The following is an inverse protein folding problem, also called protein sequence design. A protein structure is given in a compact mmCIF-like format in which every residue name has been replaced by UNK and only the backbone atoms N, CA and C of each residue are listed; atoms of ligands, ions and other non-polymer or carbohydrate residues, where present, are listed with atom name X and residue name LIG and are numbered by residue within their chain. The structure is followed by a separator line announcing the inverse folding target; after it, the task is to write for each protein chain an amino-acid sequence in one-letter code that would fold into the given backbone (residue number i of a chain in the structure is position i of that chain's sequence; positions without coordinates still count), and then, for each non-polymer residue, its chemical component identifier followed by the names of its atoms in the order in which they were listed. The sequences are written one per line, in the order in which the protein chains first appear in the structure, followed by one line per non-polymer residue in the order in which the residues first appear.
data_IF_042240290129
#
_entry.id   IF_042240290129
#
_cell.length_a   1.000
_cell.length_b   1.000
_cell.length_c   1.000
_cell.angle_alpha   90.00
_cell.angle_beta   90.00
_cell.angle_gamma   90.00
#
_symmetry.space_group_name_H-M   'P 1'
#
loop_
_entity.id
_entity.type
_entity.pdbx_description
1 polymer ?
#
# COMPACT_ATOMS: atom_id res chain seq x y z
N UNK A 1 36.87 -4.68 -27.92
CA UNK A 1 36.59 -3.89 -26.86
C UNK A 1 34.55 -4.49 -26.34
N UNK A 2 34.68 -5.77 -26.08
CA UNK A 2 32.70 -5.90 -25.70
C UNK A 2 32.37 -5.08 -24.63
N UNK A 3 31.71 -4.37 -24.80
CA UNK A 3 30.86 -3.62 -23.69
C UNK A 3 29.78 -4.46 -22.96
N UNK A 4 29.55 -5.18 -21.66
CA UNK A 4 28.88 -5.94 -21.19
C UNK A 4 27.64 -5.01 -21.26
N UNK A 5 26.44 -4.68 -21.95
CA UNK A 5 25.33 -4.54 -21.44
C UNK A 5 25.19 -4.83 -19.58
N UNK A 6 25.33 -4.09 -18.78
CA UNK A 6 24.51 -4.66 -17.58
C UNK A 6 23.13 -5.38 -17.55
N UNK A 7 22.43 -6.60 -17.24
CA UNK A 7 21.36 -6.89 -17.35
C UNK A 7 20.36 -5.90 -17.05
N UNK A 8 19.19 -5.76 -17.11
CA UNK A 8 18.35 -4.43 -16.67
C UNK A 8 17.83 -5.10 -15.50
N UNK A 9 17.73 -4.24 -14.31
CA UNK A 9 18.06 -4.78 -12.85
C UNK A 9 15.98 -4.96 -12.55
N UNK A 10 15.81 -5.93 -12.66
CA UNK A 10 14.35 -6.58 -12.46
C UNK A 10 14.13 -6.08 -10.68
N UNK A 11 12.83 -4.84 -11.44
CA UNK A 11 12.47 -4.30 -10.11
C UNK A 11 10.89 -4.74 -9.96
N UNK A 12 10.29 -4.87 -8.61
CA UNK A 12 8.40 -5.35 -8.39
C UNK A 12 7.57 -4.87 -9.46
N UNK A 13 8.34 -3.92 -9.94
CA UNK A 13 6.79 -3.42 -11.30
C UNK A 13 7.10 -4.22 -12.65
N UNK A 14 8.42 -4.39 -12.63
CA UNK A 14 8.72 -4.99 -14.04
C UNK A 14 8.39 -6.12 -14.09
N UNK A 15 8.77 -7.15 -12.73
CA UNK A 15 8.30 -8.15 -12.60
C UNK A 15 6.80 -8.11 -12.44
N UNK A 16 5.88 -7.54 -12.20
CA UNK A 16 4.05 -7.46 -12.68
C UNK A 16 4.04 -7.35 -13.79
N UNK A 17 4.77 -6.25 -14.79
CA UNK A 17 4.53 -5.92 -15.75
C UNK A 17 4.62 -7.19 -16.65
N UNK A 18 5.72 -8.18 -16.60
CA UNK A 18 5.90 -9.01 -17.22
C UNK A 18 5.05 -10.49 -16.87
N UNK A 19 4.80 -10.19 -15.23
CA UNK A 19 3.79 -11.58 -15.53
C UNK A 19 2.36 -11.20 -15.50
N UNK A 20 2.13 -10.19 -16.16
CA UNK A 20 0.43 -9.34 -16.76
C UNK A 20 0.41 -9.72 -18.33
N UNK A 21 1.73 -9.90 -18.74
CA UNK A 21 2.21 -10.01 -20.06
C UNK A 21 2.03 -11.56 -20.43
N UNK A 22 2.54 -12.09 -19.71
CA UNK A 22 2.82 -14.13 -19.62
C UNK A 22 1.14 -14.69 -19.07
N UNK A 23 0.78 -14.13 -18.12
CA UNK A 23 -0.44 -14.83 -17.06
C UNK A 23 -1.42 -14.03 -16.70
N UNK A 24 -1.85 -13.10 -17.76
CA UNK A 24 -2.87 -12.04 -17.72
C UNK A 24 -4.27 -12.70 -16.99
N UNK A 25 -4.97 -13.82 -17.27
CA UNK A 25 -5.64 -14.42 -16.97
C UNK A 25 -5.78 -15.76 -16.20
N UNK A 26 -4.22 -15.91 -15.62
CA UNK A 26 -4.33 -16.40 -14.23
C UNK A 26 -4.62 -15.69 -13.15
N UNK A 27 -4.95 -16.49 -11.55
CA UNK A 27 -5.33 -15.96 -10.51
C UNK A 27 -3.78 -15.92 -10.14
N UNK A 28 -4.01 -14.58 -9.56
CA UNK A 28 -2.77 -13.92 -9.09
C UNK A 28 -3.09 -14.21 -7.30
N UNK A 29 -4.13 -13.75 -7.17
CA UNK A 29 -4.54 -13.97 -5.28
C UNK A 29 -5.64 -14.51 -5.70
N UNK A 30 -6.27 -15.39 -3.95
CA UNK A 30 -7.71 -15.82 -3.60
C UNK A 30 -7.67 -14.90 -2.17
N UNK A 31 -9.13 -14.27 -2.45
CA UNK A 31 -9.28 -13.22 -1.24
C UNK A 31 -10.40 -14.70 -0.81
N UNK A 32 -10.57 -14.37 0.92
CA UNK A 32 -11.57 -15.24 1.60
C UNK A 32 -12.81 -14.07 1.20
N UNK A 33 -13.74 -14.80 1.35
CA UNK A 33 -15.24 -14.26 1.23
C UNK A 33 -15.87 -14.19 2.59
N UNK A 34 -15.97 -13.70 3.47
CA UNK A 34 -16.58 -13.57 4.68
C UNK A 34 -17.88 -13.29 4.97
N UNK A 35 -18.71 -14.00 5.63
CA UNK A 35 -19.84 -13.90 6.25
C UNK A 35 -20.17 -12.94 6.47
N UNK A 36 -20.90 -11.58 5.92
CA UNK A 36 -21.44 -10.34 7.22
C UNK A 36 -22.25 -10.74 7.92
N UNK A 37 -21.59 -10.78 9.15
CA UNK A 37 -21.69 -11.03 10.58
C UNK A 37 -23.01 -9.04 10.40
N UNK A 38 -24.83 -9.31 10.40
CA UNK A 38 -25.75 -8.69 10.35
C UNK A 38 -24.86 -7.49 12.06
N UNK A 39 -24.46 -6.09 11.66
CA UNK A 39 -24.36 -5.70 12.80
C UNK A 39 -25.31 -5.08 13.74
N UNK A 40 -25.64 -6.27 14.27
CA UNK A 40 -27.23 -6.08 14.93
C UNK A 40 -26.74 -4.57 15.95
N UNK A 41 -28.10 -4.18 14.84
CA UNK A 41 -28.66 -2.26 15.28
C UNK A 41 -29.72 -2.67 16.70
N UNK A 42 -29.13 -2.94 17.35
CA UNK A 42 -29.72 -3.17 19.22
C UNK A 42 -28.59 -1.77 19.62
N UNK A 43 -29.45 -0.60 20.26
CA UNK A 43 -29.02 0.14 21.14
C UNK A 43 -28.98 -0.79 22.44
N UNK A 44 -27.44 -1.05 22.74
CA UNK A 44 -27.26 -0.74 24.21
C UNK A 44 -25.96 -1.20 24.50
N UNK A 45 -25.06 -0.70 25.18
CA UNK A 45 -23.51 -1.24 25.13
C UNK A 45 -23.25 -2.61 26.05
N UNK A 46 -23.79 -3.41 26.26
CA UNK A 46 -22.96 -4.65 26.51
C UNK A 46 -22.11 -5.08 27.35
N UNK A 47 -21.66 -5.55 28.09
CA UNK A 47 -20.46 -5.52 28.62
C UNK A 47 -19.44 -6.49 28.05
N UNK A 48 -18.51 -5.98 26.97
CA UNK A 48 -17.11 -7.06 26.17
C UNK A 48 -16.46 -7.78 26.66
N UNK A 49 -17.34 -9.34 26.99
CA UNK A 49 -16.83 -10.14 27.77
C UNK A 49 -16.77 -11.52 26.87
N UNK A 50 -17.33 -11.28 26.03
CA UNK A 50 -17.23 -12.39 24.73
C UNK A 50 -16.17 -12.05 23.58
N UNK A 51 -15.58 -12.61 23.08
CA UNK A 51 -14.23 -12.63 22.15
C UNK A 51 -15.78 -12.66 20.81
N UNK A 52 -15.28 -11.66 19.85
CA UNK A 52 -15.34 -11.83 18.83
C UNK A 52 -15.60 -12.80 18.40
N UNK A 53 -16.89 -13.96 17.52
CA UNK A 53 -16.52 -14.93 17.08
C UNK A 53 -15.53 -14.49 15.11
N UNK A 54 -14.60 -15.32 15.43
CA UNK A 54 -14.14 -15.11 13.97
C UNK A 54 -14.92 -15.55 12.89
N UNK A 55 -14.48 -14.44 11.90
CA UNK A 55 -15.23 -14.22 10.91
C UNK A 55 -15.68 -15.01 9.83
N UNK A 56 -16.49 -15.88 10.05
CA UNK A 56 -16.67 -17.28 8.95
C UNK A 56 -16.80 -16.74 7.32
N UNK A 57 -15.32 -17.64 7.13
CA UNK A 57 -14.81 -17.86 5.61
C UNK A 57 -16.15 -18.73 4.77
N UNK A 58 -16.68 -18.32 3.73
CA UNK A 58 -18.11 -19.02 3.18
C UNK A 58 -17.07 -19.43 1.14
N UNK A 59 -15.70 -18.57 1.71
CA UNK A 59 -15.39 -19.10 0.09
C UNK A 59 -14.50 -18.50 -0.03
N UNK A 60 -13.43 -18.76 -1.28
CA UNK A 60 -12.35 -17.65 -1.96
C UNK A 60 -12.77 -17.09 -3.29
N UNK A 61 -12.82 -16.25 -3.32
CA UNK A 61 -12.89 -15.87 -5.09
C UNK A 61 -11.32 -14.94 -5.40
N UNK A 62 -10.85 -15.06 -6.72
CA UNK A 62 -10.03 -15.60 -7.61
C UNK A 62 -9.41 -13.74 -8.09
N UNK A 63 -8.82 -13.33 -7.83
CA UNK A 63 -8.30 -12.13 -8.69
C UNK A 63 -6.98 -12.81 -9.79
N UNK A 64 -7.52 -12.13 -11.12
CA UNK A 64 -6.14 -12.31 -11.50
C UNK A 64 -5.34 -11.34 -12.14
N UNK A 65 -4.01 -11.54 -12.69
CA UNK A 65 -3.06 -10.52 -12.85
C UNK A 65 -3.82 -9.97 -13.48
N UNK A 66 -4.15 -9.31 -14.35
CA UNK A 66 -4.49 -8.24 -15.04
C UNK A 66 -5.71 -7.74 -14.19
N UNK A 67 -6.34 -7.97 -13.54
CA UNK A 67 -7.46 -7.38 -12.61
C UNK A 67 -6.52 -6.65 -11.46
N UNK A 68 -5.12 -7.46 -10.95
CA UNK A 68 -4.18 -7.09 -10.03
C UNK A 68 -3.57 -5.64 -10.59
N UNK A 69 -2.97 -5.89 -11.91
CA UNK A 69 -2.49 -4.36 -12.39
C UNK A 69 -3.46 -3.34 -12.31
N UNK A 70 -4.62 -3.77 -13.24
CA UNK A 70 -5.53 -2.36 -13.16
C UNK A 70 -5.77 -2.58 -11.46
N UNK A 71 -6.19 -2.58 -10.54
CA UNK A 71 -6.42 -1.84 -9.64
C UNK A 71 -4.96 -0.82 -8.95
N UNK A 72 -3.76 -1.67 -9.08
CA UNK A 72 -2.64 -0.59 -8.68
C UNK A 72 -2.62 0.27 -9.33
N UNK A 73 -2.53 0.26 -10.82
CA UNK A 73 -2.64 1.80 -11.80
C UNK A 73 -3.82 2.57 -11.28
N UNK A 74 -5.09 2.13 -11.05
CA UNK A 74 -6.00 3.09 -10.67
C UNK A 74 -5.82 3.58 -9.01
N UNK A 75 -5.24 3.02 -8.39
CA UNK A 75 -4.55 3.13 -6.79
C UNK A 75 -3.79 4.02 -6.70
N UNK A 76 -2.32 4.09 -7.82
CA UNK A 76 -1.18 4.77 -8.11
C UNK A 76 -1.61 6.34 -8.43
N UNK A 77 -2.30 6.26 -9.87
CA UNK A 77 -3.35 7.66 -10.26
C UNK A 77 -3.98 8.61 -8.84
N UNK A 78 -4.07 7.43 -8.08
CA UNK A 78 -5.21 8.43 -6.76
C UNK A 78 -3.85 9.12 -5.99
N UNK A 79 -3.04 8.12 -5.40
CA UNK A 79 -1.93 8.36 -4.87
C UNK A 79 -1.15 9.79 -5.16
N UNK A 80 -0.50 9.71 -6.73
CA UNK A 80 0.18 10.41 -7.62
C UNK A 80 -0.67 12.02 -7.19
N UNK A 81 -2.04 11.83 -7.73
CA UNK A 81 -2.82 13.00 -7.29
C UNK A 81 -2.66 13.72 -6.18
N UNK A 82 -3.34 12.89 -5.27
CA UNK A 82 -3.07 13.19 -3.63
C UNK A 82 -1.82 13.97 -3.22
N UNK A 83 -0.99 12.91 -3.76
CA UNK A 83 0.40 13.79 -3.03
C UNK A 83 1.02 15.04 -4.10
N UNK A 84 0.79 15.14 -5.00
CA UNK A 84 0.79 16.12 -6.27
C UNK A 84 0.28 17.28 -5.71
N UNK A 85 -0.97 17.19 -4.91
CA UNK A 85 -1.92 18.22 -4.80
C UNK A 85 -1.25 18.35 -3.20
N UNK A 86 -0.65 17.78 -2.65
CA UNK A 86 -0.04 18.48 -1.31
C UNK A 86 1.88 18.74 -1.68
N UNK A 87 2.04 18.66 -3.00
CA UNK A 87 3.47 19.34 -3.44
C UNK A 87 4.46 18.41 -2.87
N UNK A 88 3.93 16.76 -2.42
CA UNK A 88 5.02 15.77 -2.23
C UNK A 88 5.92 15.44 -3.35
N UNK A 89 7.36 15.59 -3.23
CA UNK A 89 7.70 15.05 -4.73
C UNK A 89 8.08 13.78 -4.56
N UNK A 90 7.97 13.16 -6.38
CA UNK A 90 8.13 12.02 -6.51
C UNK A 90 9.36 11.55 -5.82
N UNK A 91 9.96 9.96 -5.75
CA UNK A 91 10.73 9.97 -4.84
C UNK A 91 10.56 9.70 -3.21
N UNK A 92 9.29 10.77 -2.72
CA UNK A 92 9.55 10.80 -1.17
C UNK A 92 9.14 9.25 -0.36
N UNK A 93 9.70 9.37 0.33
CA UNK A 93 9.33 8.03 1.49
C UNK A 93 8.00 8.29 2.25
N UNK A 94 7.05 7.27 1.89
CA UNK A 94 5.58 7.55 2.30
C UNK A 94 5.72 6.20 3.32
N UNK A 95 5.27 6.56 4.72
CA UNK A 95 4.94 5.53 5.52
C UNK A 95 3.07 4.64 5.40
N UNK A 96 3.44 3.79 5.57
CA UNK A 96 2.21 2.72 5.59
C UNK A 96 2.22 2.27 6.79
N UNK A 97 1.17 2.63 7.59
CA UNK A 97 1.12 2.22 8.73
C UNK A 97 -0.21 1.36 9.31
N UNK A 98 0.17 0.14 9.71
CA UNK A 98 -1.23 -0.92 10.03
C UNK A 98 -1.53 -1.62 9.04
N UNK A 99 -0.86 -1.98 7.79
CA UNK A 99 -0.85 -2.45 6.96
C UNK A 99 0.00 -4.09 6.58
N UNK A 100 -0.49 -5.38 6.84
CA UNK A 100 0.00 -6.59 6.45
C UNK A 100 -0.81 -7.81 6.22
N UNK A 101 -2.08 -8.17 5.69
CA UNK A 101 -2.36 -9.42 5.41
C UNK A 101 -3.60 -9.68 4.68
N UNK A 102 -4.13 -8.46 3.92
CA UNK A 102 -5.19 -8.49 3.01
C UNK A 102 -4.42 -7.96 1.57
N UNK A 103 -5.45 -8.52 0.61
CA UNK A 103 -4.98 -7.95 -0.87
C UNK A 103 -4.93 -6.74 -0.93
N UNK A 104 -5.88 -5.84 -0.69
CA UNK A 104 -5.90 -4.43 -0.98
C UNK A 104 -4.49 -3.76 -0.04
N UNK A 105 -4.02 -4.37 0.82
CA UNK A 105 -2.55 -3.81 1.16
C UNK A 105 -1.64 -4.11 0.18
N UNK A 106 -1.57 -4.80 -0.34
CA UNK A 106 -0.47 -5.24 -1.43
C UNK A 106 -0.39 -4.51 -2.36
N UNK A 107 -1.71 -4.16 -2.89
CA UNK A 107 -2.18 -3.10 -3.53
C UNK A 107 -1.64 -1.68 -3.16
N UNK A 108 -2.05 -1.09 -2.05
CA UNK A 108 -1.42 -0.25 -1.75
C UNK A 108 0.33 -0.01 -1.71
N UNK A 109 0.75 -1.03 -1.54
CA UNK A 109 2.47 -0.92 -1.64
C UNK A 109 2.63 -0.82 -3.05
N UNK A 110 2.46 -1.32 -3.82
CA UNK A 110 2.42 -1.63 -5.40
C UNK A 110 1.98 0.12 -6.09
N UNK A 111 1.35 0.44 -5.69
CA UNK A 111 0.48 1.60 -5.90
C UNK A 111 1.26 3.00 -5.84
N UNK A 112 1.66 2.64 -4.67
CA UNK A 112 2.72 3.86 -4.58
C UNK A 112 4.02 3.83 -4.91
N UNK A 113 4.70 2.69 -4.98
CA UNK A 113 5.92 2.58 -5.85
C UNK A 113 5.72 2.88 -7.46
N UNK A 114 4.33 2.64 -8.47
CA UNK A 114 3.64 2.49 -9.41
C UNK A 114 3.68 3.95 -9.21
N UNK A 115 3.19 4.97 -8.37
CA UNK A 115 2.98 6.22 -8.19
C UNK A 115 4.27 7.37 -8.28
N UNK A 116 5.50 6.50 -8.21
CA UNK A 116 6.69 6.84 -7.91
C UNK A 116 7.48 7.33 -6.66
N UNK A 117 6.60 6.51 -5.42
CA UNK A 117 7.27 7.06 -4.35
C UNK A 117 7.52 5.35 -3.55
N UNK A 118 8.45 6.26 -2.33
CA UNK A 118 9.03 5.05 -1.76
C UNK A 118 8.34 4.37 -0.60
N UNK A 119 7.37 3.38 -0.58
CA UNK A 119 6.51 2.66 0.95
C UNK A 119 7.58 2.06 1.66
N UNK A 120 7.36 2.73 3.11
CA UNK A 120 8.00 2.53 4.30
C UNK A 120 6.82 1.69 5.42
N UNK A 121 7.28 0.64 5.19
CA UNK A 121 6.34 -0.20 6.31
C UNK A 121 6.06 -0.20 7.59
N UNK A 122 4.96 0.61 8.32
CA UNK A 122 5.55 0.94 9.65
C UNK A 122 4.49 -0.59 10.81
N UNK A 123 4.49 -1.57 11.11
CA UNK A 123 3.99 -2.33 11.68
C UNK A 123 3.20 -1.78 12.65
N UNK A 124 1.76 -2.01 13.00
CA UNK A 124 1.07 -1.74 14.00
C UNK A 124 1.46 -2.32 15.49
N UNK A 125 1.84 -3.99 15.24
CA UNK A 125 2.14 -5.03 16.06
C UNK A 125 3.24 -4.40 16.73
N UNK A 126 3.98 -3.44 16.53
CA UNK A 126 5.04 -3.19 17.47
C UNK A 126 4.95 -1.69 18.24
N UNK A 127 3.17 -1.03 18.15
CA UNK A 127 3.20 -0.15 18.90
C UNK A 127 1.95 0.16 19.82
N UNK A 128 1.81 -0.14 20.92
CA UNK A 128 0.89 0.35 21.56
C UNK A 128 1.03 2.06 22.31
N UNK A 129 2.11 2.98 21.60
CA UNK A 129 2.26 3.65 21.61
C UNK A 129 2.82 4.60 20.37
N UNK A 130 1.83 5.44 20.00
CA UNK A 130 1.53 6.21 18.77
C UNK A 130 2.88 6.98 18.43
N UNK A 131 3.45 7.75 20.09
CA UNK A 131 4.84 8.49 19.31
C UNK A 131 5.77 7.96 19.15
N UNK A 132 5.82 6.30 18.79
CA UNK A 132 6.94 5.92 17.87
C UNK A 132 6.54 5.92 16.55
N UNK A 133 5.07 6.03 15.75
CA UNK A 133 5.22 6.68 14.64
C UNK A 133 5.97 7.64 14.02
N UNK A 134 5.62 8.77 14.68
CA UNK A 134 6.47 10.31 14.84
C UNK A 134 7.63 10.15 14.54
N UNK A 135 8.67 9.32 15.71
CA UNK A 135 9.67 8.75 15.72
C UNK A 135 10.45 7.86 14.37
N UNK A 136 9.32 7.04 13.46
CA UNK A 136 9.55 6.64 12.61
C UNK A 136 9.84 7.51 11.46
N UNK A 137 8.87 8.32 11.00
CA UNK A 137 8.28 9.04 10.17
C UNK A 137 9.59 9.90 10.15
N UNK A 138 10.36 10.66 11.20
CA UNK A 138 11.49 11.40 11.74
C UNK A 138 12.73 10.83 11.04
N UNK A 139 12.80 9.47 11.03
CA UNK A 139 14.17 9.17 10.78
C UNK A 139 14.28 8.13 9.83
N UNK A 140 13.35 8.38 8.82
CA UNK A 140 13.22 7.65 7.74
C UNK A 140 12.90 9.06 6.71
N UNK A 141 12.62 10.31 7.45
CA UNK A 141 12.63 11.05 6.43
C UNK A 141 11.28 10.84 5.48
N UNK A 142 10.62 10.21 5.85
CA UNK A 142 8.76 10.27 5.56
C UNK A 142 8.23 11.91 4.96
N UNK A 143 7.85 11.84 4.10
CA UNK A 143 6.81 12.99 3.82
C UNK A 143 5.36 13.29 4.00
N UNK A 144 5.08 11.89 4.10
CA UNK A 144 3.58 11.44 4.28
C UNK A 144 3.11 10.43 5.27
N UNK A 145 2.45 9.76 5.81
CA UNK A 145 1.53 8.86 6.19
C UNK A 145 0.22 8.51 6.11
N UNK A 146 0.40 7.33 5.14
CA UNK A 146 -0.97 6.55 5.00
C UNK A 146 -1.57 5.69 5.94
N UNK A 147 -2.34 5.11 6.37
CA UNK A 147 -2.82 4.45 7.35
C UNK A 147 -4.88 4.41 7.13
N UNK A 148 -5.24 2.65 8.36
CA UNK A 148 -6.27 2.08 8.36
C UNK A 148 -7.03 3.38 9.45
N UNK A 149 -6.85 3.17 10.19
CA UNK A 149 -7.49 3.71 11.36
C UNK A 149 -6.39 5.58 11.52
N UNK A 150 -7.28 6.54 12.65
CA UNK A 150 -6.51 7.67 13.12
C UNK A 150 -5.42 7.21 14.29
N UNK A 151 -4.64 8.22 14.11
CA UNK A 151 -3.37 8.02 15.67
C UNK A 151 -4.09 9.32 16.22
N UNK A 152 -3.49 9.04 17.17
CA UNK A 152 -4.31 10.05 18.24
C UNK A 152 -2.66 10.64 19.14
N UNK A 153 -1.87 11.34 18.04
CA UNK A 153 -0.72 12.03 17.56
C UNK A 153 -0.76 13.26 16.75
N UNK A 154 -0.23 14.03 17.06
CA UNK A 154 -0.07 15.30 16.22
C UNK A 154 1.62 14.71 15.29
N UNK A 155 0.82 14.47 14.12
CA UNK A 155 2.16 14.52 13.29
C UNK A 155 2.79 15.64 12.91
N UNK A 156 4.36 15.38 12.54
CA UNK A 156 4.84 16.39 11.57
C UNK A 156 4.43 16.57 9.88
N UNK A 157 3.94 15.66 9.71
CA UNK A 157 3.80 15.43 7.88
C UNK A 157 2.29 14.89 7.82
N UNK A 158 1.76 15.31 7.01
CA UNK A 158 0.61 15.56 6.64
C UNK A 158 -0.28 13.97 6.30
N UNK A 159 -1.42 13.33 6.95
CA UNK A 159 -1.76 11.89 7.48
C UNK A 159 -2.75 11.31 6.89
N UNK A 160 -3.01 10.70 5.85
CA UNK A 160 -4.15 10.30 4.96
C UNK A 160 -4.78 9.11 5.16
N UNK A 161 -5.93 8.84 5.17
CA UNK A 161 -6.67 7.67 5.48
C UNK A 161 -6.85 6.96 4.08
N UNK A 162 -6.74 5.29 3.97
CA UNK A 162 -6.73 4.70 3.29
C UNK A 162 -8.22 4.83 2.36
N UNK A 163 -8.20 4.58 1.08
CA UNK A 163 -9.11 4.87 0.43
C UNK A 163 -9.55 3.77 0.19
N UNK A 164 -11.07 3.35 0.20
CA UNK A 164 -12.18 2.55 -0.14
C UNK A 164 -12.01 2.70 -2.12
N UNK A 165 -12.24 1.16 -2.30
CA UNK A 165 -11.97 1.10 -4.10
C UNK A 165 -13.41 1.86 -4.31
N UNK A 166 -14.32 2.05 -4.03
CA UNK A 166 -15.54 3.04 -4.45
C UNK A 166 -15.10 4.94 -4.18
N UNK A 167 -13.96 5.06 -3.64
CA UNK A 167 -13.44 6.37 -3.75
C UNK A 167 -12.45 6.44 -4.56
N UNK A 168 -11.55 5.47 -4.69
CA UNK A 168 -10.36 5.40 -5.70
C UNK A 168 -11.33 5.72 -7.36
N UNK A 169 -12.49 4.65 -7.56
CA UNK A 169 -12.90 4.36 -9.02
C UNK A 169 -13.63 5.47 -9.31
N UNK A 170 -14.18 6.63 -8.38
CA UNK A 170 -15.13 7.86 -8.48
C UNK A 170 -14.03 8.82 -8.70
N UNK A 171 -13.13 8.83 -8.51
CA UNK A 171 -11.95 10.11 -8.60
C UNK A 171 -11.04 9.82 -10.41
N UNK A 172 -11.56 8.45 -11.07
CA UNK A 172 -10.82 7.97 -11.91
C UNK A 172 -11.11 8.64 -13.15
N UNK A 173 -10.05 9.48 -13.45
CA UNK A 173 -9.94 10.47 -14.71
C UNK A 173 -8.96 8.98 -15.31
N UNK A 174 -9.18 8.81 -16.24
CA UNK A 174 -8.35 7.56 -17.13
C UNK A 174 -6.91 8.24 -18.13
N UNK A 175 -7.15 9.51 -17.96
CA UNK A 175 -5.83 10.13 -18.75
C UNK A 175 -4.73 10.66 -17.99
N UNK A 176 -4.90 10.73 -16.77
CA UNK A 176 -3.80 10.73 -16.00
C UNK A 176 -2.58 9.97 -16.36
N UNK A 177 -1.56 10.50 -16.87
CA UNK A 177 -0.68 9.96 -16.70
C UNK A 177 0.40 10.15 -15.57
N UNK A 178 1.01 8.92 -15.27
CA UNK A 178 1.79 8.41 -14.37
C UNK A 178 3.18 8.45 -14.94
N UNK A 179 3.67 9.15 -13.71
CA UNK A 179 5.49 9.17 -13.82
C UNK A 179 6.15 8.47 -14.77
N UNK A 180 7.38 8.27 -14.87
CA UNK A 180 8.30 7.27 -15.57
C UNK A 180 8.59 6.81 -14.51
N UNK A 181 8.80 5.53 -14.12
CA UNK A 181 9.32 5.28 -13.53
C UNK A 181 11.13 4.85 -13.22
N UNK A 182 11.69 5.92 -12.78
CA UNK A 182 13.08 5.61 -12.60
C UNK A 182 14.02 3.88 -12.77
N UNK A 183 14.81 3.74 -13.81
CA UNK A 183 15.54 2.93 -14.07
C UNK A 183 16.41 2.72 -12.73
N UNK A 184 16.09 1.28 -12.43
CA UNK A 184 16.60 0.74 -10.76
C UNK A 184 18.03 0.72 -10.79
N UNK A 185 18.79 1.62 -10.45
CA UNK A 185 20.28 1.99 -10.28
C UNK A 185 20.43 0.83 -9.33
N UNK A 186 22.13 1.01 -9.46
CA UNK A 186 22.76 -0.13 -8.59
C UNK A 186 22.70 -0.31 -6.77
N UNK A 187 22.09 0.52 -6.62
CA UNK A 187 22.54 1.94 -5.02
C UNK A 187 20.73 1.46 -4.57
N UNK A 188 20.00 1.46 -5.21
CA UNK A 188 18.37 1.45 -5.20
C UNK A 188 18.05 0.48 -4.30
N UNK A 189 18.65 0.60 -2.55
CA UNK A 189 17.94 -0.49 -1.93
C UNK A 189 16.77 0.10 -1.35
N UNK A 190 15.41 -0.57 -2.08
CA UNK A 190 14.31 -0.40 -1.54
C UNK A 190 13.76 -1.01 -0.48
N UNK A 191 14.94 -1.79 0.32
CA UNK A 191 14.97 -2.34 1.83
C UNK A 191 15.61 -1.90 3.15
N UNK A 192 14.92 -0.63 3.22
CA UNK A 192 15.31 -0.24 4.14
C UNK A 192 14.41 -0.63 5.64
N UNK A 193 14.25 -1.66 5.55
CA UNK A 193 14.85 -2.88 6.74
C UNK A 193 15.80 -1.97 7.85
N UNK A 194 15.27 -1.49 9.10
CA UNK A 194 15.82 -0.22 9.96
C UNK A 194 17.37 -1.50 10.64
N UNK A 195 18.39 -1.76 9.91
CA UNK A 195 19.75 -2.36 10.44
C UNK A 195 20.06 -1.14 11.35
N UNK A 196 19.63 -1.22 12.75
CA UNK A 196 20.11 -0.87 14.05
C UNK A 196 21.48 -0.21 13.84
N UNK A 197 21.92 0.16 13.58
CA UNK A 197 23.49 0.96 13.47
C UNK A 197 24.15 1.22 15.31
N UNK A 198 24.94 0.05 15.63
CA UNK A 198 25.19 -0.22 16.82
C UNK A 198 26.16 1.37 16.85
#
# INVERSE_FOLDING_TARGET
MSTSQSPASETFLTNLERACTLYSSLPAFKIPILRELESSSSLEPAPKTTPEPDPEILGYTSITFSQFHTDVLSYARYWFRVFQGDAIPIGSIIGLYDIGVTYIDVVYFYSLIRAGYVPHLISGALSPRDSIIGDMLRSSGARALVRYQPVDVTLSVPSYALPTRSEVYKQQKDDQELPEIPKPEMNDYWDIWASKGE
#
